data_IF_951933924286
#
_entry.id   IF_951933924286
#
_cell.length_a   1.000
_cell.length_b   1.000
_cell.length_c   1.000
_cell.angle_alpha   90.00
_cell.angle_beta   90.00
_cell.angle_gamma   90.00
#
_symmetry.space_group_name_H-M   'P 1'
#
loop_
_entity.id
_entity.type
_entity.pdbx_description
1 polymer ?
#
# COMPACT_ATOMS: atom_id res chain seq x y z
N UNK A 1 30.44 -30.06 -7.49
CA UNK A 1 29.40 -30.08 -7.32
C UNK A 1 28.82 -29.37 -6.11
N UNK A 2 28.68 -27.90 -6.34
CA UNK A 2 27.71 -27.60 -5.08
C UNK A 2 26.39 -27.91 -4.84
N UNK A 3 26.27 -28.23 -3.54
CA UNK A 3 25.00 -28.30 -3.05
C UNK A 3 23.81 -27.51 -3.09
N UNK A 4 23.29 -27.80 -4.39
CA UNK A 4 21.76 -27.15 -4.60
C UNK A 4 21.10 -27.69 -3.52
N UNK A 5 21.68 -27.37 -2.22
CA UNK A 5 20.49 -27.08 -1.46
C UNK A 5 19.20 -25.90 -1.72
N UNK A 6 18.10 -26.13 -2.43
CA UNK A 6 17.17 -25.09 -2.59
C UNK A 6 17.01 -23.63 -1.16
N UNK A 7 17.28 -22.66 -1.80
CA UNK A 7 17.23 -21.72 -0.84
C UNK A 7 15.97 -21.58 -0.53
N UNK A 8 16.17 -21.25 0.85
CA UNK A 8 14.73 -20.71 1.42
C UNK A 8 13.96 -19.73 0.68
N UNK A 9 13.03 -19.39 0.70
CA UNK A 9 12.73 -18.24 -0.33
C UNK A 9 12.70 -17.09 0.71
N UNK A 10 13.19 -15.89 0.77
CA UNK A 10 13.33 -14.60 2.09
C UNK A 10 12.03 -14.22 2.55
N UNK A 11 10.78 -14.37 1.71
CA UNK A 11 9.89 -14.30 2.82
C UNK A 11 9.28 -15.20 4.07
N UNK A 12 10.32 -16.45 3.39
CA UNK A 12 9.97 -17.53 4.92
C UNK A 12 11.36 -17.35 5.70
N UNK A 13 12.58 -16.71 5.46
CA UNK A 13 13.42 -16.45 6.13
C UNK A 13 12.82 -15.42 7.24
N UNK A 14 12.06 -14.30 6.71
CA UNK A 14 11.46 -13.49 7.43
C UNK A 14 10.18 -13.20 8.43
N UNK A 15 9.60 -14.92 7.62
CA UNK A 15 8.50 -15.69 8.57
C UNK A 15 8.11 -16.87 8.83
N UNK A 16 9.07 -17.09 9.68
CA UNK A 16 9.57 -19.19 9.63
C UNK A 16 8.50 -19.78 10.29
N UNK A 17 7.59 -19.38 10.67
CA UNK A 17 6.78 -20.00 11.64
C UNK A 17 5.35 -20.56 10.37
N UNK A 18 4.78 -21.25 10.44
CA UNK A 18 4.15 -22.43 9.44
C UNK A 18 2.58 -21.62 10.26
N UNK A 19 1.92 -21.65 10.57
CA UNK A 19 0.70 -20.66 12.05
C UNK A 19 0.55 -19.45 11.23
N UNK A 20 2.10 -19.10 10.66
CA UNK A 20 1.82 -17.36 10.14
C UNK A 20 1.51 -17.31 8.92
N UNK A 21 0.88 -18.37 7.78
CA UNK A 21 0.95 -19.08 6.59
C UNK A 21 -0.29 -19.88 6.41
N UNK A 22 -0.38 -21.07 7.10
CA UNK A 22 -1.37 -22.21 7.05
C UNK A 22 -2.27 -22.44 8.74
N UNK A 23 -3.57 -21.97 8.37
CA UNK A 23 -4.05 -22.48 9.53
C UNK A 23 -5.29 -23.45 9.28
N UNK A 24 -6.26 -23.97 10.04
CA UNK A 24 -7.23 -24.90 9.52
C UNK A 24 -8.35 -24.05 10.30
N UNK A 25 -9.96 -23.59 9.65
CA UNK A 25 -10.69 -22.98 10.37
C UNK A 25 -12.46 -24.02 9.78
N UNK A 26 -13.38 -24.16 10.38
CA UNK A 26 -14.29 -24.81 9.78
C UNK A 26 -14.38 -26.12 8.39
N UNK A 27 -12.99 -26.61 8.77
CA UNK A 27 -12.74 -28.14 7.91
C UNK A 27 -12.23 -27.63 6.74
N UNK A 28 -11.93 -26.21 6.59
CA UNK A 28 -10.84 -25.39 5.57
C UNK A 28 -10.17 -25.04 5.67
N UNK A 29 -9.07 -25.40 4.61
CA UNK A 29 -7.91 -24.81 5.06
C UNK A 29 -7.70 -23.61 5.08
N UNK A 30 -6.73 -22.64 5.75
CA UNK A 30 -7.37 -21.05 5.52
C UNK A 30 -5.23 -20.59 4.71
N UNK A 31 -5.18 -20.34 4.22
CA UNK A 31 -3.65 -19.78 3.75
C UNK A 31 -3.91 -18.05 4.22
N UNK A 32 -2.56 -17.13 4.42
CA UNK A 32 -2.10 -16.17 4.86
C UNK A 32 -1.43 -15.49 3.89
N UNK A 33 -1.14 -14.78 3.71
CA UNK A 33 -0.82 -13.87 2.62
C UNK A 33 -0.37 -12.38 2.94
N UNK A 34 0.71 -11.89 2.89
CA UNK A 34 1.22 -10.30 2.98
C UNK A 34 0.93 -9.57 1.86
N UNK A 35 0.65 -10.01 0.72
CA UNK A 35 0.40 -9.29 -0.84
C UNK A 35 -1.40 -9.15 -0.84
N UNK A 36 -1.73 -7.87 -0.97
CA UNK A 36 -3.01 -7.20 -1.03
C UNK A 36 -3.95 -7.31 -2.43
N UNK A 37 -4.43 -7.53 -2.55
CA UNK A 37 -6.00 -7.67 -3.71
C UNK A 37 -5.98 -5.85 -3.73
N UNK A 38 -5.93 -5.07 -4.89
CA UNK A 38 -5.74 -4.05 -5.58
C UNK A 38 -6.63 -4.10 -6.71
N UNK A 39 -7.49 -5.08 -7.11
CA UNK A 39 -8.10 -5.09 -8.78
C UNK A 39 -7.51 -5.92 -9.82
N UNK A 40 -6.09 -6.06 -9.14
CA UNK A 40 -5.24 -7.41 -10.52
C UNK A 40 -5.28 -8.51 -10.03
N UNK A 41 -5.79 -9.02 -9.40
CA UNK A 41 -6.54 -10.63 -9.32
C UNK A 41 -5.13 -11.52 -8.69
N UNK A 42 -4.48 -10.90 -7.60
CA UNK A 42 -3.49 -11.60 -6.98
C UNK A 42 -3.79 -12.76 -6.19
N UNK A 43 -5.38 -12.21 -5.45
CA UNK A 43 -5.48 -13.26 -4.45
C UNK A 43 -5.97 -14.58 -5.08
N UNK A 44 -6.60 -14.38 -6.12
CA UNK A 44 -6.93 -15.95 -7.16
C UNK A 44 -5.46 -16.51 -7.95
N UNK A 45 -4.70 -15.76 -8.17
CA UNK A 45 -2.95 -16.42 -8.41
C UNK A 45 -2.61 -16.81 -7.56
N UNK A 46 -2.64 -16.61 -6.41
CA UNK A 46 -1.69 -16.85 -5.34
C UNK A 46 -2.68 -18.09 -4.55
N UNK A 47 -3.96 -18.20 -4.88
CA UNK A 47 -4.20 -19.38 -4.47
C UNK A 47 -4.61 -20.54 -5.00
N UNK A 48 -4.30 -20.28 -6.53
CA UNK A 48 -4.05 -21.83 -7.79
C UNK A 48 -2.98 -21.91 -7.20
N UNK A 49 -1.39 -20.66 -6.72
CA UNK A 49 -0.39 -21.64 -6.12
C UNK A 49 0.12 -22.07 -4.60
N UNK A 50 -1.14 -21.54 -3.98
CA UNK A 50 -1.71 -22.42 -2.59
C UNK A 50 -2.20 -23.80 -3.10
N UNK A 51 -2.79 -23.86 -3.54
CA UNK A 51 -3.63 -25.30 -4.23
C UNK A 51 -2.76 -26.15 -3.99
N UNK A 52 -2.46 -25.94 -5.76
CA UNK A 52 -1.06 -26.71 -5.89
C UNK A 52 0.03 -27.66 -5.19
N UNK A 53 0.67 -26.38 -4.37
CA UNK A 53 1.23 -26.53 -3.52
C UNK A 53 1.19 -27.34 -2.45
N UNK A 54 -0.24 -27.48 -1.93
CA UNK A 54 -0.80 -28.21 -0.82
C UNK A 54 -1.55 -29.61 -1.29
N UNK A 55 -1.28 -29.79 -2.37
CA UNK A 55 -2.19 -30.53 -2.77
C UNK A 55 -3.78 -30.69 -2.86
N UNK A 56 -4.27 -29.39 -2.71
CA UNK A 56 -5.88 -29.68 -2.70
C UNK A 56 -6.25 -28.51 -3.77
N UNK A 57 -7.45 -29.10 -3.94
CA UNK A 57 -8.49 -28.34 -4.91
C UNK A 57 -8.81 -26.76 -4.41
N UNK A 58 -8.78 -26.06 -5.43
CA UNK A 58 -9.11 -24.72 -5.14
C UNK A 58 -9.93 -24.35 -4.53
N UNK A 59 -10.86 -25.06 -4.35
CA UNK A 59 -12.56 -25.17 -3.04
C UNK A 59 -12.12 -25.51 -1.97
N UNK A 60 -11.21 -26.48 -1.69
CA UNK A 60 -10.32 -26.99 -0.66
C UNK A 60 -9.53 -25.58 0.23
N UNK A 61 -9.25 -24.65 -0.34
CA UNK A 61 -9.11 -23.80 0.66
C UNK A 61 -9.66 -22.50 0.72
N UNK A 62 -9.25 -21.63 1.66
CA UNK A 62 -9.15 -20.10 1.55
C UNK A 62 -8.07 -19.22 1.93
N UNK A 63 -8.48 -18.16 0.69
CA UNK A 63 -7.37 -17.14 1.57
C UNK A 63 -7.77 -15.77 2.51
N UNK A 64 -6.82 -15.82 3.43
CA UNK A 64 -7.20 -15.09 4.53
C UNK A 64 -6.43 -13.33 3.91
N UNK A 65 -7.20 -12.48 4.15
CA UNK A 65 -6.76 -11.43 3.73
C UNK A 65 -5.23 -10.74 4.96
N UNK A 66 -4.34 -10.16 4.30
CA UNK A 66 -3.39 -9.77 4.68
C UNK A 66 -3.89 -8.42 6.18
N UNK A 67 -3.22 -9.34 7.43
CA UNK A 67 -3.20 -8.47 8.80
C UNK A 67 -2.08 -8.84 9.00
N UNK A 68 -1.43 -7.91 10.13
CA UNK A 68 -0.58 -7.75 10.98
C UNK A 68 -0.32 -8.57 11.97
N UNK A 69 -1.51 -9.34 12.54
CA UNK A 69 -1.19 -10.42 13.69
C UNK A 69 -1.12 -11.78 13.08
N UNK A 70 -1.78 -11.79 11.94
CA UNK A 70 -2.39 -13.43 11.37
C UNK A 70 -1.35 -13.65 10.53
N UNK A 71 -0.94 -12.57 9.83
CA UNK A 71 -0.58 -13.12 8.35
C UNK A 71 1.16 -12.79 8.19
N UNK A 72 1.86 -13.24 7.25
CA UNK A 72 3.31 -13.05 6.60
C UNK A 72 3.48 -11.41 6.70
N UNK A 73 4.61 -11.03 7.18
CA UNK A 73 4.69 -9.71 6.28
C UNK A 73 5.47 -10.25 5.20
N UNK A 74 5.21 -9.53 4.03
CA UNK A 74 5.87 -9.26 2.83
C UNK A 74 6.06 -8.44 2.17
N UNK A 75 6.17 -7.57 3.13
CA UNK A 75 6.43 -5.71 2.00
C UNK A 75 4.85 -5.39 1.37
N UNK A 76 5.72 -4.72 0.64
CA UNK A 76 5.03 -3.60 0.01
C UNK A 76 4.05 -5.01 -1.45
N UNK A 77 3.00 -4.46 -1.96
CA UNK A 77 2.50 -4.70 -3.23
C UNK A 77 2.30 -4.36 -4.12
N UNK A 78 3.92 -4.25 -4.67
CA UNK A 78 3.85 -3.04 -5.92
C UNK A 78 5.11 -3.98 -6.83
N UNK A 79 5.35 -3.17 -8.21
CA UNK A 79 6.84 -3.40 -8.87
C UNK A 79 6.75 -4.90 -9.79
N UNK A 80 5.12 -5.17 -9.86
CA UNK A 80 4.52 -6.51 -10.57
C UNK A 80 5.54 -8.00 -9.50
N UNK A 81 5.89 -7.61 -8.69
CA UNK A 81 6.60 -8.58 -7.47
C UNK A 81 5.55 -9.91 -6.88
N UNK A 82 4.27 -9.80 -6.51
CA UNK A 82 3.28 -10.64 -5.86
C UNK A 82 3.78 -12.32 -6.03
N UNK A 83 3.00 -12.52 -7.50
CA UNK A 83 3.82 -13.87 -8.03
C UNK A 83 5.18 -14.10 -7.53
N UNK A 84 6.50 -13.44 -8.24
CA UNK A 84 7.66 -13.90 -8.30
C UNK A 84 8.18 -13.50 -6.44
N UNK A 85 7.62 -13.11 -5.86
CA UNK A 85 8.28 -13.58 -4.25
C UNK A 85 7.27 -13.77 -3.32
N UNK A 86 5.86 -14.12 -3.20
CA UNK A 86 4.69 -15.07 -2.36
C UNK A 86 4.62 -16.21 -3.06
N UNK A 87 4.97 -16.46 -4.23
CA UNK A 87 4.92 -17.56 -5.07
C UNK A 87 5.59 -18.50 -4.32
N UNK A 88 7.27 -18.89 -4.49
CA UNK A 88 7.97 -19.76 -4.11
C UNK A 88 7.79 -19.51 -2.45
N UNK A 89 7.66 -18.49 -1.42
CA UNK A 89 7.19 -19.36 -0.45
C UNK A 89 5.80 -19.95 -0.25
N UNK A 90 4.65 -19.76 -0.75
CA UNK A 90 3.43 -20.96 -0.72
C UNK A 90 4.16 -22.23 -1.31
N UNK A 91 5.02 -22.31 -2.54
CA UNK A 91 5.44 -23.51 -2.71
C UNK A 91 6.22 -24.16 -2.17
N UNK A 92 7.57 -23.46 -0.92
CA UNK A 92 7.79 -23.82 0.18
C UNK A 92 7.11 -24.46 1.39
N UNK A 93 5.94 -23.57 1.50
CA UNK A 93 5.06 -23.65 2.83
C UNK A 93 4.75 -25.17 2.32
N UNK A 94 3.86 -25.02 1.06
CA UNK A 94 2.66 -26.30 1.21
C UNK A 94 4.00 -27.80 0.51
N UNK A 95 5.19 -27.40 0.58
CA UNK A 95 6.35 -28.78 0.01
C UNK A 95 6.60 -29.31 1.79
N UNK A 96 6.71 -28.40 2.79
CA UNK A 96 6.69 -28.33 4.58
C UNK A 96 5.24 -29.33 4.76
N UNK A 97 4.29 -28.34 4.31
CA UNK A 97 3.01 -29.33 5.17
C UNK A 97 2.61 -30.88 4.18
N UNK A 98 3.27 -31.05 2.82
CA UNK A 98 2.75 -32.11 2.76
C UNK A 98 3.95 -33.14 3.28
N UNK A 99 5.07 -32.65 3.44
CA UNK A 99 5.93 -33.45 4.11
C UNK A 99 5.50 -34.03 5.62
N UNK A 100 4.91 -33.05 6.51
CA UNK A 100 4.52 -33.12 7.84
C UNK A 100 3.22 -34.46 7.87
N UNK A 101 2.06 -33.37 6.56
CA UNK A 101 0.57 -34.18 7.03
C UNK A 101 0.67 -35.64 6.34
N UNK A 102 2.15 -35.34 5.24
CA UNK A 102 1.72 -37.10 4.31
C UNK A 102 0.76 -36.56 2.82
N UNK A 103 0.18 -38.05 2.44
CA UNK A 103 -0.05 -37.65 1.03
C UNK A 103 -1.95 -37.02 1.30
N UNK A 104 -2.71 -36.64 0.23
CA UNK A 104 -3.78 -35.55 0.30
C UNK A 104 -4.96 -37.02 -0.37
N UNK A 105 -4.82 -37.73 1.18
CA UNK A 105 -6.06 -38.33 1.05
C UNK A 105 -6.85 -38.40 2.41
N UNK A 106 -7.68 -39.11 2.57
CA UNK A 106 -9.38 -39.02 3.68
C UNK A 106 -8.51 -38.48 4.39
N UNK A 107 -8.93 -37.77 5.67
CA UNK A 107 -8.29 -37.02 6.44
C UNK A 107 -7.23 -36.03 6.75
N UNK A 108 -6.51 -35.54 5.46
CA UNK A 108 -5.83 -34.92 5.49
C UNK A 108 -5.68 -33.30 5.87
N UNK A 109 -6.69 -32.99 5.84
CA UNK A 109 -7.15 -31.55 6.58
C UNK A 109 -7.15 -31.51 7.69
N UNK A 110 -7.38 -32.72 8.14
CA UNK A 110 -7.60 -33.11 10.00
C UNK A 110 -5.32 -32.95 10.51
N UNK A 111 -5.16 -33.52 9.56
CA UNK A 111 -3.93 -34.22 9.79
C UNK A 111 -2.64 -32.59 9.55
N UNK A 112 -3.25 -32.01 8.58
CA UNK A 112 -3.06 -29.95 8.97
C UNK A 112 -3.26 -29.54 10.00
N UNK A 113 -4.65 -29.57 10.19
CA UNK A 113 -5.18 -28.67 11.50
C UNK A 113 -3.93 -29.24 12.83
N UNK A 114 -3.87 -30.66 12.55
CA UNK A 114 -2.56 -31.16 13.92
C UNK A 114 -1.32 -30.78 13.44
N UNK A 115 -0.87 -29.93 12.44
CA UNK A 115 0.19 -29.84 12.85
C UNK A 115 0.72 -28.53 13.74
N UNK A 116 1.76 -28.50 14.52
CA UNK A 116 2.05 -27.49 15.24
C UNK A 116 2.62 -26.30 14.53
N UNK A 117 1.79 -24.84 14.86
CA UNK A 117 2.07 -23.72 14.14
C UNK A 117 3.27 -23.04 14.26
N UNK A 118 4.22 -23.74 15.54
CA UNK A 118 5.46 -23.18 15.83
C UNK A 118 6.35 -24.07 15.36
N UNK A 119 6.27 -24.58 13.88
CA UNK A 119 6.77 -25.53 13.14
C UNK A 119 7.94 -24.29 12.35
N UNK A 120 9.22 -24.24 12.65
CA UNK A 120 9.99 -23.80 11.87
C UNK A 120 10.55 -24.08 9.97
N UNK A 121 9.90 -23.36 9.35
CA UNK A 121 10.16 -23.51 7.93
C UNK A 121 10.78 -23.81 7.31
N UNK A 122 11.84 -22.89 8.05
CA UNK A 122 13.32 -22.88 7.06
C UNK A 122 14.40 -24.17 7.36
N UNK A 123 13.78 -24.61 8.52
CA UNK A 123 15.05 -26.36 8.72
C UNK A 123 13.89 -27.51 8.73
N UNK A 124 12.54 -27.39 8.49
CA UNK A 124 11.91 -28.19 7.80
C UNK A 124 11.75 -29.14 7.17
N UNK A 125 11.61 -30.26 6.92
CA UNK A 125 11.78 -31.16 5.57
C UNK A 125 10.47 -30.97 4.76
N UNK A 126 11.05 -31.02 3.82
CA UNK A 126 9.77 -30.68 2.52
C UNK A 126 9.87 -32.00 1.32
N UNK A 127 8.81 -31.93 1.33
CA UNK A 127 8.42 -32.82 0.19
C UNK A 127 8.60 -32.14 -0.88
N UNK A 128 8.82 -33.19 -2.64
CA UNK A 128 8.89 -33.04 -3.62
C UNK A 128 7.84 -31.95 -4.52
N UNK A 129 8.34 -31.68 -5.38
CA UNK A 129 7.10 -30.35 -6.41
C UNK A 129 6.03 -31.37 -6.81
N UNK A 130 5.04 -30.56 -6.31
CA UNK A 130 3.52 -30.59 -6.49
C UNK A 130 3.06 -30.79 -8.25
N UNK A 131 2.12 -31.59 -8.22
CA UNK A 131 1.66 -31.60 -9.71
C UNK A 131 0.95 -30.19 -9.96
N UNK A 132 1.31 -29.02 -10.81
CA UNK A 132 0.63 -28.07 -11.23
C UNK A 132 -1.26 -28.60 -12.08
N UNK A 133 -1.99 -28.58 -11.09
CA UNK A 133 -3.43 -28.72 -11.89
C UNK A 133 -4.23 -27.66 -11.87
N UNK A 134 -4.21 -26.19 -10.85
CA UNK A 134 -5.03 -24.86 -11.50
C UNK A 134 -3.92 -24.36 -11.78
N UNK A 135 -2.85 -23.82 -11.55
CA UNK A 135 -1.65 -23.14 -11.76
C UNK A 135 -1.63 -23.35 -13.65
N UNK A 136 -1.42 -22.59 -14.56
CA UNK A 136 -1.43 -22.69 -15.74
C UNK A 136 -2.85 -22.71 -16.43
N UNK A 137 -4.03 -22.50 -15.77
CA UNK A 137 -5.31 -22.79 -16.40
C UNK A 137 -6.06 -21.97 -16.21
N UNK A 138 -7.17 -21.08 -17.15
CA UNK A 138 -7.99 -20.31 -16.68
C UNK A 138 -8.79 -20.50 -15.09
N UNK A 139 -8.98 -19.97 -14.15
CA UNK A 139 -9.83 -20.03 -13.15
C UNK A 139 -10.91 -18.95 -13.07
N UNK A 140 -11.61 -18.96 -11.96
CA UNK A 140 -12.79 -17.82 -11.73
C UNK A 140 -11.99 -16.95 -10.97
N UNK A 141 -12.31 -15.48 -11.13
CA UNK A 141 -11.71 -15.11 -9.82
C UNK A 141 -12.15 -15.23 -8.75
N UNK A 142 -11.85 -15.52 -7.44
CA UNK A 142 -12.59 -15.76 -5.98
C UNK A 142 -13.32 -14.71 -5.81
N UNK A 143 -12.85 -13.28 -6.14
CA UNK A 143 -13.85 -12.03 -5.59
C UNK A 143 -14.70 -11.28 -6.37
N UNK A 144 -14.69 -11.95 -7.93
CA UNK A 144 -15.67 -11.89 -8.61
C UNK A 144 -17.59 -11.38 -8.15
N UNK A 145 -18.06 -13.08 -7.64
CA UNK A 145 -19.22 -13.08 -7.86
C UNK A 145 -19.50 -12.18 -6.33
N UNK A 146 -19.01 -11.64 -5.20
CA UNK A 146 -19.37 -11.08 -4.32
C UNK A 146 -19.67 -9.26 -5.01
N UNK A 147 -18.61 -9.23 -5.85
CA UNK A 147 -18.64 -7.82 -6.03
C UNK A 147 -19.59 -7.63 -7.71
N UNK A 148 -19.85 -8.42 -8.15
CA UNK A 148 -21.01 -8.47 -9.33
C UNK A 148 -22.18 -8.56 -9.18
N UNK A 149 -22.22 -9.28 -7.58
CA UNK A 149 -23.67 -9.41 -6.76
C UNK A 149 -23.91 -8.15 -5.68
N UNK A 150 -22.71 -7.22 -5.72
CA UNK A 150 -23.01 -5.66 -4.89
C UNK A 150 -22.93 -6.58 -3.36
N UNK A 151 -22.30 -7.38 -2.93
CA UNK A 151 -22.33 -7.85 -1.17
C UNK A 151 -21.12 -7.25 -0.96
N UNK A 152 -21.03 -6.87 0.15
CA UNK A 152 -20.55 -5.52 1.22
C UNK A 152 -18.80 -6.43 0.75
N UNK A 153 -17.84 -5.76 0.64
CA UNK A 153 -16.41 -6.08 0.52
C UNK A 153 -15.33 -4.75 0.21
N UNK A 154 -15.79 -3.89 -0.44
CA UNK A 154 -14.98 -2.64 0.36
C UNK A 154 -14.74 -1.51 1.22
N UNK A 155 -14.00 -1.25 1.95
CA UNK A 155 -13.51 -0.71 2.97
C UNK A 155 -14.86 0.39 3.51
N UNK A 156 -14.95 1.41 2.00
CA UNK A 156 -16.67 1.61 2.40
C UNK A 156 -17.67 1.10 2.29
N UNK A 157 -17.62 -0.35 2.60
CA UNK A 157 -19.15 -0.71 2.63
C UNK A 157 -18.95 -1.37 4.27
N UNK A 158 -18.02 -0.83 5.19
CA UNK A 158 -18.01 -1.63 6.85
C UNK A 158 -18.89 -0.87 7.19
N UNK A 159 -19.13 -1.30 8.31
CA UNK A 159 -20.34 -0.80 8.85
C UNK A 159 -20.56 -1.53 10.53
N UNK A 160 -19.30 -1.23 11.31
CA UNK A 160 -19.19 -1.73 12.60
C UNK A 160 -20.01 -1.26 13.09
N UNK A 161 -20.24 -1.23 14.21
CA UNK A 161 -21.37 -1.53 15.35
C UNK A 161 -20.64 -0.01 16.09
N UNK A 162 -21.81 1.35 16.01
CA UNK A 162 -21.15 2.45 16.46
C UNK A 162 -20.50 3.59 16.07
N UNK A 163 -20.32 2.47 14.58
CA UNK A 163 -19.29 3.65 13.91
C UNK A 163 -19.87 4.70 13.74
N UNK A 164 -18.53 6.18 13.64
CA UNK A 164 -18.54 7.73 12.75
C UNK A 164 -18.48 7.77 11.70
N UNK A 165 -18.81 8.68 10.90
CA UNK A 165 -17.98 9.57 10.17
C UNK A 165 -17.13 10.18 10.24
N UNK A 166 -15.97 10.16 9.16
CA UNK A 166 -14.93 11.40 9.41
C UNK A 166 -14.72 12.09 8.55
N UNK A 167 -14.25 13.26 8.44
CA UNK A 167 -13.34 13.99 7.02
C UNK A 167 -12.53 15.11 7.89
N UNK A 168 -11.59 15.00 7.25
CA UNK A 168 -10.28 15.96 7.58
C UNK A 168 -10.19 16.96 6.64
N UNK A 169 -10.34 18.67 6.60
CA UNK A 169 -10.01 19.98 5.70
C UNK A 169 -8.42 19.56 5.50
N UNK A 170 -8.28 20.06 4.81
CA UNK A 170 -7.01 19.87 4.16
C UNK A 170 -6.47 21.19 3.58
N UNK A 171 -5.22 21.70 4.12
CA UNK A 171 -4.32 23.30 4.10
C UNK A 171 -5.09 23.55 2.52
N UNK A 172 -4.91 24.98 2.24
CA UNK A 172 -5.09 25.29 1.12
C UNK A 172 -4.17 25.11 0.24
N UNK A 173 -2.75 25.54 1.02
CA UNK A 173 -1.38 24.89 -0.21
C UNK A 173 -0.50 24.55 0.88
N UNK A 174 0.59 23.65 0.17
CA UNK A 174 1.73 22.49 0.98
C UNK A 174 2.18 23.46 1.88
N UNK A 175 2.52 23.54 3.31
CA UNK A 175 3.08 24.70 4.23
C UNK A 175 2.14 25.34 4.96
N UNK A 176 0.92 25.98 4.26
CA UNK A 176 -0.15 26.69 5.16
C UNK A 176 -0.61 25.89 6.37
N UNK A 177 -0.60 27.35 7.55
CA UNK A 177 -0.95 26.92 8.94
C UNK A 177 -2.28 27.41 9.04
N UNK A 178 -3.09 26.57 9.92
CA UNK A 178 -3.98 27.14 10.14
C UNK A 178 -3.86 28.68 11.79
N UNK A 179 -4.89 29.16 11.23
CA UNK A 179 -5.24 30.72 12.11
C UNK A 179 -6.38 29.79 13.48
N UNK A 180 -6.99 29.95 12.15
CA UNK A 180 -8.65 29.73 12.84
C UNK A 180 -9.46 28.78 11.96
N UNK A 181 -10.11 28.01 12.67
CA UNK A 181 -10.79 28.84 14.12
C UNK A 181 -10.32 27.97 15.45
N UNK A 182 -10.45 28.43 16.45
CA UNK A 182 -10.06 27.83 17.62
C UNK A 182 -11.14 26.52 18.01
N UNK A 183 -10.54 26.06 18.98
CA UNK A 183 -10.99 24.91 19.31
C UNK A 183 -13.13 25.07 19.89
N UNK A 184 -13.12 26.30 19.97
CA UNK A 184 -14.65 26.60 20.35
C UNK A 184 -15.62 26.22 19.39
N UNK A 185 -15.46 26.12 17.88
CA UNK A 185 -15.86 26.19 16.89
C UNK A 185 -17.02 25.14 16.85
N UNK A 186 -18.33 25.23 16.84
CA UNK A 186 -19.05 24.00 17.12
C UNK A 186 -19.91 24.20 15.71
N UNK A 187 -20.37 23.07 15.45
CA UNK A 187 -21.85 22.48 14.26
C UNK A 187 -22.37 21.67 14.63
N UNK A 188 -23.71 21.28 14.61
CA UNK A 188 -24.93 20.74 14.94
C UNK A 188 -24.40 19.06 14.61
N UNK A 189 -24.17 18.29 15.03
CA UNK A 189 -24.37 16.34 15.32
C UNK A 189 -22.93 16.40 14.83
N UNK A 190 -21.75 17.33 15.43
CA UNK A 190 -20.38 16.70 14.78
C UNK A 190 -19.67 17.27 16.18
N UNK A 191 -18.38 16.76 16.04
CA UNK A 191 -17.43 16.85 16.70
C UNK A 191 -16.02 17.31 16.43
N UNK A 192 -15.46 18.69 16.49
CA UNK A 192 -14.38 19.15 16.02
C UNK A 192 -13.28 18.27 16.35
N UNK A 193 -12.08 18.26 15.88
CA UNK A 193 -10.64 17.38 16.15
C UNK A 193 -9.77 18.26 15.47
N UNK A 194 -9.13 19.17 16.41
CA UNK A 194 -7.87 19.76 16.13
C UNK A 194 -6.12 19.45 16.91
N UNK A 195 -5.47 19.29 15.67
CA UNK A 195 -4.10 18.78 16.64
C UNK A 195 -3.16 19.93 15.65
N UNK A 196 -2.65 21.14 16.35
CA UNK A 196 -2.30 21.62 15.21
C UNK A 196 -2.93 22.68 14.39
N UNK A 197 -2.36 22.44 12.91
CA UNK A 197 -3.10 22.54 11.60
C UNK A 197 -3.43 21.10 10.86
N UNK A 198 -4.02 20.14 11.49
CA UNK A 198 -4.64 18.94 11.70
C UNK A 198 -5.99 19.29 12.05
N UNK A 199 -6.97 19.43 11.18
CA UNK A 199 -8.26 19.62 11.30
C UNK A 199 -9.47 18.90 10.88
N UNK A 200 -10.27 18.27 11.76
CA UNK A 200 -11.42 17.15 10.60
C UNK A 200 -12.49 16.91 11.79
N UNK A 201 -13.69 17.13 11.40
CA UNK A 201 -14.97 16.45 11.74
C UNK A 201 -15.63 15.04 11.71
N UNK A 202 -16.23 14.71 12.70
CA UNK A 202 -16.84 13.80 13.21
C UNK A 202 -18.19 13.51 13.60
N UNK A 203 -18.68 12.59 13.33
CA UNK A 203 -20.32 12.31 13.60
C UNK A 203 -21.13 11.34 13.13
N UNK A 204 -22.28 11.26 13.90
CA UNK A 204 -23.41 9.68 13.62
C UNK A 204 -23.66 9.66 12.18
N UNK A 205 -23.92 11.16 11.31
CA UNK A 205 -24.62 11.08 9.87
C UNK A 205 -23.46 11.77 8.99
N UNK A 206 -23.42 11.13 8.07
CA UNK A 206 -22.20 11.44 7.08
C UNK A 206 -22.52 12.91 6.32
N UNK A 207 -23.81 13.12 6.26
CA UNK A 207 -24.57 14.31 5.54
C UNK A 207 -24.23 15.61 6.40
N UNK A 208 -24.14 15.25 8.16
CA UNK A 208 -24.04 16.40 9.00
C UNK A 208 -22.20 16.72 9.02
N UNK A 209 -21.47 15.70 8.83
CA UNK A 209 -20.11 15.44 8.79
C UNK A 209 -19.56 16.70 7.73
N UNK A 210 -20.58 16.19 6.45
CA UNK A 210 -19.86 17.20 5.16
C UNK A 210 -20.16 18.39 5.28
N UNK A 211 -22.11 18.57 5.67
CA UNK A 211 -22.13 20.15 6.17
C UNK A 211 -20.95 20.80 6.93
N UNK A 212 -20.80 19.89 7.91
CA UNK A 212 -20.18 20.96 8.83
C UNK A 212 -18.30 21.24 8.48
N UNK A 213 -17.80 20.25 7.51
CA UNK A 213 -16.50 20.62 6.52
C UNK A 213 -17.19 21.61 5.62
N UNK A 214 -17.88 21.95 4.89
CA UNK A 214 -18.24 22.76 4.51
C UNK A 214 -18.27 23.90 4.96
N UNK A 215 -19.01 24.25 6.38
CA UNK A 215 -19.06 25.46 6.88
C UNK A 215 -17.07 25.75 7.64
N UNK A 216 -16.90 24.42 8.01
CA UNK A 216 -15.31 24.75 8.52
C UNK A 216 -14.37 25.14 7.50
N UNK A 217 -15.09 24.95 5.93
CA UNK A 217 -13.95 25.09 4.75
C UNK A 217 -13.93 27.06 4.81
N UNK A 218 -15.62 27.16 4.80
CA UNK A 218 -15.71 29.30 5.21
C UNK A 218 -15.23 29.75 5.97
N UNK A 219 -15.19 29.13 7.60
CA UNK A 219 -14.51 29.14 8.51
C UNK A 219 -13.18 29.64 9.31
N UNK A 220 -12.22 28.85 8.17
CA UNK A 220 -10.99 28.63 8.11
C UNK A 220 -10.07 30.10 8.01
N UNK A 221 -9.32 30.22 8.45
CA UNK A 221 -8.30 31.28 8.20
C UNK A 221 -7.07 30.77 7.94
N UNK A 222 -6.45 30.60 6.93
CA UNK A 222 -4.54 30.10 6.95
C UNK A 222 -3.90 31.61 6.74
N UNK A 223 -2.31 30.45 7.24
CA UNK A 223 -1.45 31.84 6.99
C UNK A 223 -1.15 30.54 5.49
N UNK A 224 -0.31 31.54 4.49
CA UNK A 224 -0.68 30.53 3.60
C UNK A 224 1.03 30.90 2.99
N UNK A 225 1.92 30.37 2.39
CA UNK A 225 3.28 30.36 1.77
C UNK A 225 3.14 29.96 0.77
N UNK A 226 4.22 30.86 -0.47
CA UNK A 226 4.55 30.13 -1.94
C UNK A 226 5.48 29.17 -1.98
N UNK A 227 5.08 28.42 -1.62
CA UNK A 227 6.10 27.24 -1.77
C UNK A 227 6.34 26.06 -2.83
N UNK A 228 5.37 26.01 -4.00
CA UNK A 228 5.51 25.03 -5.21
C UNK A 228 6.07 25.88 -6.22
N UNK A 229 6.53 25.51 -7.05
CA UNK A 229 7.03 25.79 -8.20
C UNK A 229 6.45 26.30 -9.80
N UNK A 230 6.41 27.46 -10.31
CA UNK A 230 5.49 27.72 -11.48
C UNK A 230 5.19 27.03 -12.40
N UNK A 231 3.83 26.26 -12.14
CA UNK A 231 3.03 25.34 -13.07
C UNK A 231 3.61 25.38 -14.17
N UNK A 232 3.44 26.63 -15.04
CA UNK A 232 4.13 26.84 -16.34
C UNK A 232 4.97 26.09 -16.94
N UNK A 233 5.70 26.43 -15.84
CA UNK A 233 7.43 26.08 -16.84
C UNK A 233 7.97 24.77 -15.82
N UNK A 234 7.22 24.30 -15.74
CA UNK A 234 8.22 22.80 -14.96
C UNK A 234 9.04 22.27 -15.45
N UNK A 235 9.78 21.56 -16.48
CA UNK A 235 10.72 21.64 -17.48
C UNK A 235 11.89 22.50 -16.92
N UNK A 236 11.61 23.53 -17.05
CA UNK A 236 12.96 24.67 -16.94
C UNK A 236 13.03 24.13 -15.09
N UNK A 237 12.07 24.62 -14.09
CA UNK A 237 12.20 24.22 -13.19
C UNK A 237 12.83 22.91 -12.72
N UNK A 238 12.69 22.05 -13.04
CA UNK A 238 13.41 20.26 -12.55
C UNK A 238 14.81 20.57 -13.52
N UNK A 239 15.31 21.38 -14.13
CA UNK A 239 16.64 21.17 -14.55
C UNK A 239 17.42 22.20 -14.44
N UNK A 240 16.58 23.39 -13.70
CA UNK A 240 17.44 24.60 -12.84
C UNK A 240 17.32 24.57 -11.31
N UNK A 241 16.02 23.51 -10.73
CA UNK A 241 16.43 23.46 -9.25
C UNK A 241 17.54 23.05 -8.91
N UNK A 242 17.78 22.57 -7.04
CA UNK A 242 18.53 21.79 -6.99
C UNK A 242 18.36 20.03 -7.14
N UNK A 243 19.65 19.79 -7.48
CA UNK A 243 19.47 18.41 -8.07
C UNK A 243 20.76 17.38 -7.24
N UNK A 244 20.76 16.13 -7.51
CA UNK A 244 21.68 15.21 -7.12
C UNK A 244 21.95 14.99 -9.05
N UNK A 245 23.05 14.33 -9.41
CA UNK A 245 23.52 13.58 -10.32
C UNK A 245 23.35 12.48 -10.25
N UNK A 246 23.19 11.37 -10.99
CA UNK A 246 23.24 9.90 -10.59
C UNK A 246 23.77 9.39 -11.99
N UNK A 247 24.97 8.98 -12.43
CA UNK A 247 25.15 8.29 -13.84
C UNK A 247 24.74 7.24 -13.58
N UNK A 248 23.43 6.35 -14.68
CA UNK A 248 23.07 5.11 -14.21
C UNK A 248 24.06 4.00 -15.37
N UNK A 249 24.54 4.72 -16.25
CA UNK A 249 25.20 4.06 -17.67
C UNK A 249 26.18 4.85 -17.90
N UNK A 250 27.43 4.60 -18.01
CA UNK A 250 28.32 5.20 -18.95
C UNK A 250 29.67 4.68 -19.59
N UNK A 251 29.17 3.58 -21.15
CA UNK A 251 29.82 2.86 -21.06
C UNK A 251 30.63 3.08 -22.43
N UNK A 252 31.60 3.41 -22.67
CA UNK A 252 32.35 3.98 -24.04
C UNK A 252 32.12 5.44 -24.51
N UNK A 253 32.80 5.68 -25.44
CA UNK A 253 33.21 7.00 -25.87
C UNK A 253 32.01 6.40 -27.26
N UNK A 254 31.01 7.70 -27.76
CA UNK A 254 30.86 7.02 -28.93
C UNK A 254 31.30 7.21 -29.77
N UNK A 255 31.93 6.33 -30.73
CA UNK A 255 32.27 6.45 -32.59
C UNK A 255 31.42 7.23 -33.27
N UNK A 256 31.70 8.69 -32.75
CA UNK A 256 30.70 8.95 -34.07
C UNK A 256 31.35 9.48 -35.65
N UNK A 257 32.54 9.05 -35.50
CA UNK A 257 32.57 8.99 -36.75
C UNK A 257 32.56 8.68 -38.06
N UNK A 258 31.43 7.73 -37.71
CA UNK A 258 30.79 7.19 -38.68
C UNK A 258 29.02 7.34 -38.42
N UNK A 259 28.34 7.97 -37.65
CA UNK A 259 27.49 8.73 -37.66
C UNK A 259 27.02 9.33 -38.47
N UNK A 260 25.90 9.38 -39.13
CA UNK A 260 25.35 9.70 -40.74
C UNK A 260 23.97 10.82 -40.32
N UNK A 261 23.50 10.23 -38.84
CA UNK A 261 22.55 11.40 -38.68
C UNK A 261 22.56 11.49 -36.83
N UNK A 262 22.23 12.60 -36.29
CA UNK A 262 21.47 12.61 -35.33
C UNK A 262 20.44 13.36 -35.11
N UNK A 263 19.90 12.31 -34.16
CA UNK A 263 18.38 12.44 -33.93
C UNK A 263 18.41 13.12 -32.23
N UNK A 264 17.93 14.53 -31.84
CA UNK A 264 17.32 14.74 -30.62
C UNK A 264 16.33 14.97 -30.42
N UNK A 265 15.66 15.17 -29.44
CA UNK A 265 13.90 15.05 -28.68
C UNK A 265 14.17 15.27 -27.33
N UNK A 266 13.61 16.26 -26.92
CA UNK A 266 13.09 16.63 -25.67
C UNK A 266 11.53 16.05 -25.91
N UNK A 267 11.53 15.28 -24.48
CA UNK A 267 10.10 15.18 -23.47
C UNK A 267 9.76 15.61 -21.96
N UNK A 268 8.57 15.88 -22.09
CA UNK A 268 8.00 16.24 -20.66
C UNK A 268 6.97 15.85 -20.18
N UNK A 269 6.55 15.17 -19.02
CA UNK A 269 5.21 14.78 -18.30
C UNK A 269 5.37 15.39 -16.89
N UNK A 270 4.15 15.98 -16.75
CA UNK A 270 3.61 16.66 -15.41
C UNK A 270 3.22 15.81 -14.62
N UNK A 271 3.18 16.40 -13.08
CA UNK A 271 2.55 15.72 -12.27
C UNK A 271 0.91 14.97 -12.77
N UNK A 272 0.87 13.73 -12.18
CA UNK A 272 0.05 13.22 -12.68
C UNK A 272 -1.02 11.87 -11.28
N UNK A 273 -2.33 12.15 -11.33
CA UNK A 273 -2.87 11.81 -10.02
C UNK A 273 -2.90 10.29 -10.57
N UNK A 274 -2.88 9.23 -9.41
CA UNK A 274 -3.34 8.31 -9.34
C UNK A 274 -5.11 7.63 -10.32
N UNK A 275 -5.98 8.97 -9.09
CA UNK A 275 -7.28 8.86 -9.65
C UNK A 275 -8.19 7.75 -9.58
N UNK A 276 -7.76 7.36 -8.17
CA UNK A 276 -8.66 5.27 -8.39
C UNK A 276 -10.23 6.17 -8.19
N UNK A 277 -10.71 4.35 -8.57
CA UNK A 277 -12.55 4.87 -8.81
C UNK A 277 -12.97 5.51 -7.39
N UNK A 278 -12.91 4.62 -6.65
CA UNK A 278 -12.92 4.90 -5.47
C UNK A 278 -11.99 5.83 -4.56
N UNK A 279 -12.55 7.02 -4.19
CA UNK A 279 -11.26 7.75 -3.19
C UNK A 279 -11.13 7.29 -1.89
N UNK A 280 -9.95 7.58 -1.56
CA UNK A 280 -9.26 6.87 -0.53
C UNK A 280 -9.84 6.95 0.82
N UNK A 281 -9.81 6.05 1.72
CA UNK A 281 -10.77 5.67 2.88
C UNK A 281 -9.79 5.06 3.93
N UNK A 282 -10.14 5.53 5.12
CA UNK A 282 -9.79 4.32 6.24
C UNK A 282 -10.74 4.38 6.95
N UNK A 283 -10.86 2.97 8.08
CA UNK A 283 -11.41 3.08 9.21
C UNK A 283 -10.42 2.35 10.71
N UNK A 284 -10.56 3.41 11.71
CA UNK A 284 -9.76 3.00 12.79
C UNK A 284 -10.39 3.15 14.02
N UNK A 285 -10.05 2.43 15.02
CA UNK A 285 -10.74 2.19 16.50
C UNK A 285 -9.43 1.84 17.29
N UNK A 286 -9.74 2.85 18.66
CA UNK A 286 -9.48 3.61 19.27
C UNK A 286 -9.75 2.29 20.40
N UNK A 287 -9.27 1.20 20.98
CA UNK A 287 -9.67 0.78 22.15
C UNK A 287 -8.70 0.16 23.40
N UNK A 288 -9.25 -0.06 24.96
CA UNK A 288 -8.18 -0.19 25.93
C UNK A 288 -6.99 -1.31 25.86
N UNK A 289 -7.28 -2.07 24.30
CA UNK A 289 -6.17 -3.03 23.92
C UNK A 289 -5.38 -2.94 23.40
N UNK A 290 -5.92 -1.56 22.78
CA UNK A 290 -4.58 -1.08 21.28
C UNK A 290 -5.78 -0.39 20.25
N UNK A 291 -4.64 -0.10 19.18
CA UNK A 291 -5.26 0.42 17.97
C UNK A 291 -5.39 -0.54 16.93
N UNK A 292 -6.80 -0.33 16.33
CA UNK A 292 -6.85 -1.68 15.27
C UNK A 292 -7.66 -0.35 14.02
N UNK A 293 -7.11 -0.14 12.92
CA UNK A 293 -6.80 -0.11 11.11
C UNK A 293 -7.74 -1.00 10.12
N UNK A 294 -7.90 -0.37 9.57
CA UNK A 294 -8.58 -1.30 8.10
C UNK A 294 -8.24 -0.09 7.43
N UNK A 295 -7.29 -0.25 6.37
CA UNK A 295 -7.00 -0.14 5.30
C UNK A 295 -6.97 -0.77 3.88
N UNK A 296 -6.98 0.04 2.54
CA UNK A 296 -6.80 -0.62 1.27
C UNK A 296 -5.12 -0.21 1.27
N UNK A 297 -4.59 -0.01 1.99
CA UNK A 297 -2.90 0.33 1.85
C UNK A 297 -2.05 -1.36 1.09
N UNK A 298 -1.32 -1.22 0.44
CA UNK A 298 -0.51 -1.95 -0.22
C UNK A 298 0.58 -2.59 0.15
N UNK A 299 0.53 -2.01 1.58
CA UNK A 299 1.52 -2.37 2.51
C UNK A 299 1.21 -2.44 4.59
N UNK A 300 0.76 -3.25 4.83
CA UNK A 300 -0.01 -2.82 5.89
C UNK A 300 1.11 -3.45 6.84
N UNK A 301 1.96 -3.45 6.91
CA UNK A 301 2.70 -3.89 7.96
C UNK A 301 3.98 -2.73 8.02
N UNK A 302 4.12 -2.11 6.96
CA UNK A 302 5.08 -0.59 6.94
C UNK A 302 3.98 0.30 7.21
N UNK A 303 2.50 -0.07 6.65
CA UNK A 303 1.68 1.33 7.24
C UNK A 303 1.68 1.40 8.96
N UNK A 304 1.59 -0.09 9.39
CA UNK A 304 1.39 0.10 10.77
C UNK A 304 2.63 0.73 11.90
N UNK A 305 3.94 0.32 11.35
CA UNK A 305 5.04 0.97 11.80
C UNK A 305 5.16 2.21 11.86
N UNK A 306 4.22 3.02 10.45
CA UNK A 306 4.33 4.44 10.55
C UNK A 306 3.65 4.80 10.97
N UNK A 307 2.19 4.41 11.43
CA UNK A 307 1.55 4.90 12.07
C UNK A 307 1.94 5.27 13.86
N UNK A 308 2.56 3.68 14.27
CA UNK A 308 3.41 3.56 15.36
C UNK A 308 4.18 4.03 15.72
N UNK A 309 5.03 4.72 15.07
CA UNK A 309 6.41 5.40 14.93
C UNK A 309 5.47 7.32 14.69
N UNK A 310 4.66 7.75 14.05
CA UNK A 310 4.26 8.75 14.25
C UNK A 310 3.83 9.25 15.67
N UNK A 311 2.62 7.94 16.17
CA UNK A 311 2.31 8.31 17.54
C UNK A 311 3.39 7.84 18.43
N UNK A 312 4.06 7.26 18.27
CA UNK A 312 4.78 7.47 19.41
C UNK A 312 4.40 5.80 20.51
N UNK A 313 4.00 5.36 19.68
CA UNK A 313 2.84 3.63 19.80
C UNK A 313 4.37 2.61 20.08
N UNK A 314 4.07 1.40 20.93
CA UNK A 314 4.44 0.12 20.43
C UNK A 314 4.00 -0.54 19.30
N UNK A 315 4.55 -0.64 18.11
CA UNK A 315 4.13 -1.35 16.90
C UNK A 315 3.13 -2.72 17.73
N UNK A 316 3.40 -3.72 18.16
CA UNK A 316 2.51 -4.52 18.86
C UNK A 316 1.27 -4.53 19.16
N UNK A 317 1.31 -3.06 19.86
CA UNK A 317 -0.42 -2.30 20.07
C UNK A 317 -1.53 -1.58 19.11
N UNK A 318 -0.37 -2.29 17.70
CA UNK A 318 -1.22 -1.44 16.33
C UNK A 318 -1.35 -2.70 15.56
N UNK A 319 -2.60 -3.12 15.09
CA UNK A 319 -3.06 -4.01 14.27
C UNK A 319 -3.62 -3.52 13.10
N UNK A 320 -3.52 -3.91 11.64
CA UNK A 320 -3.98 -3.06 10.61
C UNK A 320 -4.18 -4.76 10.01
N UNK A 321 -5.88 -4.40 9.09
CA UNK A 321 -5.98 -5.21 8.52
C UNK A 321 -6.31 -4.82 7.26
N UNK A 322 -5.99 -5.59 6.03
CA UNK A 322 -6.12 -4.83 4.68
C UNK A 322 -8.13 -5.30 4.62
N UNK A 323 -8.46 -4.47 3.87
CA UNK A 323 -9.76 -4.30 2.95
C UNK A 323 -9.46 -3.65 1.50
N UNK A 324 -10.35 -4.04 0.75
CA UNK A 324 -10.16 -3.68 -0.79
C UNK A 324 -10.85 -2.30 -0.76
N UNK A 325 -10.31 -1.70 -1.72
CA UNK A 325 -11.21 -0.63 -2.34
C UNK A 325 -10.75 -0.34 -3.55
N UNK A 326 -12.10 0.60 -4.45
CA UNK A 326 -12.16 -0.06 -5.89
C UNK A 326 -10.94 1.04 -6.50
N UNK A 327 -9.63 -0.13 -6.96
CA UNK A 327 -8.79 1.08 -7.60
C UNK A 327 -7.77 1.34 -6.89
N UNK A 328 -6.48 1.09 -7.19
CA UNK A 328 -5.30 1.93 -6.38
C UNK A 328 -4.88 2.51 -8.06
N UNK A 329 -4.32 1.84 -9.21
CA UNK A 329 -3.33 2.91 -10.47
C UNK A 329 -2.19 2.97 -9.92
N UNK A 330 -1.08 2.32 -9.40
CA UNK A 330 -0.18 2.98 -8.70
C UNK A 330 -0.26 3.27 -7.11
N UNK A 331 -0.10 4.42 -7.12
CA UNK A 331 -0.03 4.87 -5.24
C UNK A 331 -1.20 5.43 -5.28
N UNK A 332 -2.31 5.50 -4.64
CA UNK A 332 -3.42 6.21 -4.16
C UNK A 332 -2.90 6.66 -2.66
N UNK A 333 -4.25 7.26 -2.21
CA UNK A 333 -3.67 8.02 -0.30
C UNK A 333 -4.55 6.89 0.81
N UNK A 334 -4.36 5.86 0.52
CA UNK A 334 -4.70 4.56 1.20
C UNK A 334 -4.01 5.00 2.31
N UNK A 335 -2.58 4.96 2.77
CA UNK A 335 -2.12 5.06 3.80
C UNK A 335 -2.05 6.52 4.47
N UNK A 336 -2.59 7.89 4.16
CA UNK A 336 -2.81 8.82 4.33
C UNK A 336 -4.10 8.65 4.99
N UNK A 337 -5.16 8.23 4.29
CA UNK A 337 -6.81 8.63 4.89
C UNK A 337 -7.27 7.24 5.78
N UNK A 338 -5.80 5.88 6.17
CA UNK A 338 -5.71 5.24 7.48
C UNK A 338 -5.29 6.35 8.52
N UNK A 339 -4.33 6.83 8.56
CA UNK A 339 -3.63 7.60 9.43
C UNK A 339 -4.93 9.38 9.92
N UNK A 340 -5.69 9.58 8.73
CA UNK A 340 -6.48 10.58 8.92
C UNK A 340 -7.68 10.05 9.99
N UNK A 341 -8.17 8.99 9.13
CA UNK A 341 -9.27 7.87 10.51
C UNK A 341 -8.28 7.23 11.80
N UNK A 342 -7.55 7.30 11.72
CA UNK A 342 -6.62 7.36 12.97
C UNK A 342 -6.86 7.96 14.40
N UNK A 343 -6.14 9.72 13.87
CA UNK A 343 -6.28 10.99 14.18
C UNK A 343 -7.82 11.62 14.77
N UNK A 344 -8.55 11.06 13.95
CA UNK A 344 -10.10 11.30 13.97
C UNK A 344 -10.86 10.12 15.47
N UNK A 345 -10.26 9.05 14.78
CA UNK A 345 -10.50 8.24 15.98
C UNK A 345 -10.14 8.07 17.95
N UNK A 346 -8.89 9.32 17.90
CA UNK A 346 -8.18 9.14 18.77
C UNK A 346 -9.34 10.50 19.58
N UNK A 347 -10.11 11.23 18.95
CA UNK A 347 -10.25 11.67 19.73
C UNK A 347 -12.13 11.31 20.38
N UNK A 348 -12.64 10.28 19.72
CA UNK A 348 -13.61 9.31 20.29
C UNK A 348 -13.25 8.03 20.80
N UNK A 349 -12.80 7.73 21.40
CA UNK A 349 -12.24 6.11 22.11
C UNK A 349 -13.29 5.59 22.03
N UNK A 350 -13.26 4.03 21.46
CA UNK A 350 -14.02 3.22 21.61
C UNK A 350 -14.83 2.98 20.72
N UNK A 351 -14.94 4.41 19.53
CA UNK A 351 -15.70 4.19 18.83
C UNK A 351 -15.24 4.43 16.88
N UNK A 352 -15.45 3.35 16.56
CA UNK A 352 -15.17 3.30 14.99
C UNK A 352 -14.99 4.47 14.09
N UNK A 353 -14.25 5.20 13.15
CA UNK A 353 -13.90 6.02 12.81
C UNK A 353 -13.82 6.04 11.06
N UNK A 354 -15.45 5.75 10.10
CA UNK A 354 -14.51 5.81 9.04
C UNK A 354 -14.40 7.67 8.05
N UNK A 355 -12.86 7.38 7.96
CA UNK A 355 -12.48 8.34 7.03
C UNK A 355 -12.85 8.08 5.76
N UNK A 356 -12.73 8.89 4.67
CA UNK A 356 -13.27 8.98 3.79
C UNK A 356 -12.88 10.69 2.62
N UNK A 357 -12.04 10.66 1.91
CA UNK A 357 -11.71 11.58 1.35
C UNK A 357 -12.63 11.92 0.43
N UNK A 358 -12.44 13.21 -0.43
CA UNK A 358 -13.09 13.86 -1.47
C UNK A 358 -12.62 13.72 -2.38
N UNK A 359 -13.20 13.12 -4.01
CA UNK A 359 -12.58 13.89 -5.14
C UNK A 359 -11.91 14.82 -5.17
N UNK A 360 -11.93 16.23 -4.66
CA UNK A 360 -10.75 16.99 -4.70
C UNK A 360 -9.59 16.57 -3.72
N UNK A 361 -9.67 16.18 -2.83
CA UNK A 361 -8.37 15.78 -1.70
C UNK A 361 -7.57 14.86 -2.37
N UNK A 362 -8.14 13.67 -3.10
CA UNK A 362 -7.50 12.45 -3.81
C UNK A 362 -6.48 13.45 -5.07
N UNK A 363 -7.34 13.91 -5.89
CA UNK A 363 -6.55 14.72 -7.03
C UNK A 363 -5.66 15.99 -6.11
N UNK A 364 -5.78 17.00 -5.51
CA UNK A 364 -4.55 17.87 -5.06
C UNK A 364 -4.17 17.18 -3.79
N UNK A 365 -4.49 15.90 -3.09
CA UNK A 365 -3.40 15.95 -2.16
C UNK A 365 -2.80 14.07 -1.72
N UNK A 366 -3.49 13.54 -2.68
CA UNK A 366 -3.06 12.23 -3.00
C UNK A 366 -1.59 12.23 -3.98
N UNK A 367 -0.93 11.30 -3.54
CA UNK A 367 0.36 11.04 -4.21
C UNK A 367 0.73 11.04 -5.39
N UNK A 368 1.20 11.70 -5.97
CA UNK A 368 1.51 12.40 -7.50
C UNK A 368 2.56 11.37 -8.09
N UNK A 369 2.55 10.80 -9.43
CA UNK A 369 3.74 10.71 -10.15
C UNK A 369 4.62 11.46 -10.57
N UNK A 370 6.20 11.18 -10.65
CA UNK A 370 7.01 12.45 -10.50
C UNK A 370 6.60 13.32 -11.94
N UNK A 371 6.53 14.10 -11.69
CA UNK A 371 6.92 14.92 -13.17
C UNK A 371 8.50 14.83 -13.25
N UNK A 372 8.61 15.10 -15.06
CA UNK A 372 10.05 14.72 -15.60
C UNK A 372 10.35 15.31 -16.61
N UNK A 373 11.21 15.61 -16.66
CA UNK A 373 11.83 16.36 -18.52
C UNK A 373 12.91 15.58 -18.97
N UNK A 374 12.98 15.30 -20.11
CA UNK A 374 14.15 14.31 -20.68
C UNK A 374 14.74 14.44 -21.99
N UNK A 375 15.99 15.25 -22.27
CA UNK A 375 16.88 14.75 -23.23
C UNK A 375 17.19 13.80 -23.91
N UNK A 376 16.83 13.36 -25.15
CA UNK A 376 17.34 12.13 -25.49
C UNK A 376 18.55 12.53 -27.07
N UNK A 377 19.35 11.74 -27.29
CA UNK A 377 20.08 12.07 -28.62
C UNK A 377 20.35 10.56 -29.04
N UNK A 378 19.94 10.53 -30.17
CA UNK A 378 21.10 9.12 -30.49
C UNK A 378 20.96 9.36 -32.23
N UNK A 379 22.71 8.96 -32.48
CA UNK A 379 23.22 8.61 -33.41
C UNK A 379 23.01 7.45 -34.33
N UNK A 380 22.72 7.69 -35.58
CA UNK A 380 22.72 6.63 -36.53
C UNK A 380 23.18 6.24 -37.48
N UNK A 381 23.58 5.01 -37.94
CA UNK A 381 24.45 4.63 -38.89
C UNK A 381 24.24 3.53 -39.44
N UNK A 382 24.38 3.39 -41.14
CA UNK A 382 23.75 2.24 -41.91
C UNK A 382 22.31 1.48 -41.35
N UNK A 383 21.21 2.43 -40.55
CA UNK A 383 20.37 1.79 -39.63
C UNK A 383 20.19 1.84 -38.90
N UNK A 384 21.42 1.64 -37.69
CA UNK A 384 21.09 1.14 -36.36
C UNK A 384 21.24 2.58 -35.54
N UNK A 385 21.07 2.23 -34.12
CA UNK A 385 21.74 3.03 -33.80
C UNK A 385 22.97 2.77 -32.99
N UNK A 386 24.23 3.93 -33.35
CA UNK A 386 25.70 3.72 -33.08
C UNK A 386 25.70 4.80 -32.15
N UNK A 387 25.24 5.58 -31.36
CA UNK A 387 25.23 6.25 -29.96
C UNK A 387 23.98 6.97 -29.33
N UNK A 388 23.82 6.97 -28.12
CA UNK A 388 22.45 7.28 -27.06
C UNK A 388 22.98 8.01 -25.99
N UNK A 389 22.34 8.59 -25.71
CA UNK A 389 22.62 9.73 -24.86
C UNK A 389 21.45 9.81 -24.21
N UNK A 390 21.05 9.73 -22.79
CA UNK A 390 19.33 9.95 -22.31
C UNK A 390 19.88 10.54 -20.86
N UNK A 391 19.40 11.64 -21.06
CA UNK A 391 19.64 12.58 -19.59
C UNK A 391 18.17 13.45 -19.33
N UNK A 392 17.79 12.29 -17.98
CA UNK A 392 16.65 12.65 -17.55
C UNK A 392 16.38 13.41 -15.93
N UNK A 393 15.67 14.45 -16.02
CA UNK A 393 15.29 14.93 -14.48
C UNK A 393 14.13 14.72 -14.07
N UNK A 394 13.84 14.21 -12.96
CA UNK A 394 12.85 14.18 -12.13
C UNK A 394 12.38 14.23 -10.63
N UNK A 395 11.28 14.35 -10.41
CA UNK A 395 11.16 14.13 -8.71
C UNK A 395 10.89 12.92 -8.10
N UNK A 396 11.84 12.76 -7.09
CA UNK A 396 11.61 11.19 -6.29
C UNK A 396 10.28 10.74 -5.96
N UNK A 397 10.15 9.23 -6.13
CA UNK A 397 8.59 8.99 -6.20
C UNK A 397 8.20 8.25 -4.71
N UNK A 398 9.40 8.47 -3.93
CA UNK A 398 9.72 7.16 -2.79
C UNK A 398 9.01 8.21 -1.65
N UNK A 399 7.23 7.92 -1.68
CA UNK A 399 6.50 8.36 -0.82
C UNK A 399 5.62 7.37 -0.20
N UNK A 400 6.02 5.99 0.09
CA UNK A 400 5.32 5.37 1.14
C UNK A 400 6.26 5.05 2.63
N UNK A 401 4.72 5.03 3.39
CA UNK A 401 5.11 4.44 4.96
C UNK A 401 6.40 3.16 4.28
N UNK A 402 7.13 3.60 5.48
CA UNK A 402 8.08 2.45 5.47
C UNK A 402 9.71 2.54 4.57
N UNK A 403 9.97 3.54 3.47
CA UNK A 403 10.90 3.69 3.04
C UNK A 403 11.32 4.62 3.61
N UNK A 404 12.86 4.62 3.73
CA UNK A 404 14.31 5.05 4.36
C UNK A 404 13.97 5.53 5.95
N UNK A 405 12.64 4.14 6.36
CA UNK A 405 12.70 5.07 7.62
C UNK A 405 11.44 5.85 8.50
N UNK A 406 10.93 6.90 7.52
CA UNK A 406 10.33 7.73 7.73
C UNK A 406 9.28 7.49 7.85
N UNK A 407 7.93 8.01 8.63
CA UNK A 407 6.81 7.26 8.64
C UNK A 407 5.78 8.02 7.04
N UNK A 408 6.50 9.52 6.66
CA UNK A 408 5.87 9.60 5.11
C UNK A 408 4.14 9.41 5.30
N UNK A 409 3.72 9.94 6.38
CA UNK A 409 2.34 10.18 6.19
C UNK A 409 1.89 11.79 6.32
N UNK A 410 1.19 12.31 5.71
CA UNK A 410 0.64 13.58 4.85
C UNK A 410 0.06 14.45 6.62
N UNK A 411 -0.32 13.85 7.21
CA UNK A 411 -1.25 14.45 8.30
C UNK A 411 -0.36 14.78 9.28
N UNK A 412 0.72 13.96 9.12
CA UNK A 412 1.71 13.96 10.36
C UNK A 412 2.71 15.09 10.28
N UNK A 413 2.73 15.89 8.98
CA UNK A 413 3.11 17.48 8.93
C UNK A 413 2.50 18.40 9.69
N UNK A 414 1.04 18.27 9.77
CA UNK A 414 -0.02 18.81 10.14
C UNK A 414 -0.18 19.08 11.57
N UNK A 415 0.69 17.78 12.15
CA UNK A 415 0.35 18.04 13.88
C UNK A 415 0.80 18.64 14.76
N UNK A 416 0.22 19.54 16.03
CA UNK A 416 1.33 20.24 16.58
C UNK A 416 2.76 20.16 17.26
N UNK A 417 2.78 18.50 17.30
CA UNK A 417 4.19 18.15 17.07
C UNK A 417 4.71 17.31 15.76
N UNK A 418 5.06 18.25 14.60
CA UNK A 418 4.87 17.45 13.48
C UNK A 418 5.74 16.34 12.86
N UNK A 419 5.50 15.31 12.71
CA UNK A 419 6.63 13.94 11.85
C UNK A 419 6.82 14.50 10.65
N UNK A 420 8.69 14.71 10.45
CA UNK A 420 8.83 15.00 9.39
C UNK A 420 8.80 13.79 8.46
N UNK A 421 8.29 14.90 7.00
CA UNK A 421 8.30 14.00 6.00
C UNK A 421 9.65 13.60 5.60
N UNK A 422 9.71 12.25 4.76
CA UNK A 422 11.39 11.93 4.76
C UNK A 422 11.62 12.69 3.55
N UNK A 423 12.57 12.45 3.53
CA UNK A 423 13.76 13.27 2.29
C UNK A 423 13.47 12.16 1.19
N UNK A 424 12.67 13.07 0.08
CA UNK A 424 12.38 11.99 -1.29
C UNK A 424 14.04 12.10 -2.02
N UNK A 425 14.48 11.10 -1.86
CA UNK A 425 15.96 10.83 -3.09
C UNK A 425 15.66 10.05 -4.44
N UNK A 426 16.02 9.93 -5.59
CA UNK A 426 15.89 9.23 -6.26
C UNK A 426 16.39 7.92 -5.85
N UNK A 427 15.89 6.85 -6.01
CA UNK A 427 16.58 5.96 -6.08
C UNK A 427 16.86 4.75 -7.38
#
# INVERSE_FOLDING_TARGET
MSDLRAQVPAHIEGNPRLGTWVGVRDGVVEVHVGKVELGQGIVTALAQIAADALALPLSGIRMVAAHTTHGPDEGLTAGSLSVLQAGPALRHVGAVVRALAGPSEEGYVARIAALDPDTDLTTAATAGPAAAVSVGRSEARLDLPDKVLGRPRYLADLRPEGMLHGRVLRPPSVGARLVEPDEAWKAPGVELVRDGSFLGVVGEREVDVDRALDQLRRDCRWDERDLLPDEDDLPAWLRTGPHEEIPVLDEGAPDVSWTTRTLTASYSKPFLAHASIAPSAGLAQWTEEGLRVWSHSQGIHPLRDAIAQALGLDPATVEVEHVENAGCYGHNAADDAAFDAVLLARAVPGRPVLARWTRPDELTWGPLSSAMTATVSAGLAGGRISGWSYDVWSQGHTSRPGFRGAPGLLAGAHLAAPVPLPDRKNT
#
